data_IF_944245489725
#
_entry.id   IF_944245489725
#
_cell.length_a   1.000
_cell.length_b   1.000
_cell.length_c   1.000
_cell.angle_alpha   90.00
_cell.angle_beta   90.00
_cell.angle_gamma   90.00
#
_symmetry.space_group_name_H-M   'P 1'
#
loop_
_entity.id
_entity.type
_entity.pdbx_description
1 polymer ?
#
# COMPACT_ATOMS: atom_id res chain seq x y z
N UNK A 1 -11.44 0.64 6.26
CA UNK A 1 -11.65 2.36 6.55
C UNK A 1 -11.64 3.26 7.52
N UNK A 2 -11.85 2.61 8.66
CA UNK A 2 -11.43 2.63 10.33
C UNK A 2 -9.54 3.50 10.60
N UNK A 3 -8.79 2.90 10.21
CA UNK A 3 -7.68 3.07 10.12
C UNK A 3 -6.90 4.34 9.58
N UNK A 4 -7.46 4.47 8.28
CA UNK A 4 -7.06 5.67 7.86
C UNK A 4 -7.52 7.30 8.23
N UNK A 5 -9.32 6.79 8.84
CA UNK A 5 -9.58 7.70 9.81
C UNK A 5 -9.04 8.21 11.13
N UNK A 6 -8.43 7.17 11.86
CA UNK A 6 -7.92 7.51 13.03
C UNK A 6 -6.34 7.76 12.60
N UNK A 7 -5.61 6.91 11.72
CA UNK A 7 -4.41 7.76 11.37
C UNK A 7 -4.45 9.49 11.32
N UNK A 8 -5.63 9.82 10.65
CA UNK A 8 -5.97 11.14 10.37
C UNK A 8 -6.56 12.17 11.41
N UNK A 9 -7.30 11.35 12.18
CA UNK A 9 -7.36 11.80 13.48
C UNK A 9 -6.22 12.23 14.85
N UNK A 10 -5.14 11.11 14.12
CA UNK A 10 -3.64 11.47 15.11
C UNK A 10 -2.66 12.43 14.72
N UNK A 11 -2.76 12.12 13.30
CA UNK A 11 -1.59 13.11 12.01
C UNK A 11 -2.44 13.96 11.41
N UNK A 12 -3.11 14.46 11.56
CA UNK A 12 -3.84 15.37 10.59
C UNK A 12 -3.24 16.75 9.58
N UNK A 13 -1.90 16.82 10.16
CA UNK A 13 -0.84 17.72 9.33
C UNK A 13 -0.22 17.07 8.06
N UNK A 14 -0.61 16.00 7.98
CA UNK A 14 0.10 14.71 6.99
C UNK A 14 -1.60 14.63 6.10
N UNK A 15 -2.51 15.22 6.45
CA UNK A 15 -3.72 15.16 5.27
C UNK A 15 -3.84 16.59 4.63
N UNK A 16 -3.01 17.59 4.90
CA UNK A 16 -3.32 18.62 4.51
C UNK A 16 -1.61 19.52 3.68
N UNK A 17 -1.92 19.31 2.74
CA UNK A 17 -0.55 20.30 1.50
C UNK A 17 0.31 19.36 1.50
N UNK A 18 0.55 18.08 1.72
CA UNK A 18 1.15 17.14 1.80
C UNK A 18 1.51 16.24 0.28
N UNK A 19 2.42 15.70 0.09
CA UNK A 19 2.79 14.89 -1.04
C UNK A 19 2.88 13.63 -0.41
N UNK A 20 1.76 12.16 -1.35
CA UNK A 20 1.60 11.11 -1.14
C UNK A 20 1.60 10.57 -2.35
N UNK A 21 2.45 9.40 -2.07
CA UNK A 21 2.20 7.93 -3.26
C UNK A 21 1.46 6.99 -2.66
N UNK A 22 0.63 6.51 -3.68
CA UNK A 22 -0.23 5.16 -3.44
C UNK A 22 0.27 4.26 -4.27
N UNK A 23 0.64 3.04 -4.18
CA UNK A 23 0.79 2.19 -4.87
C UNK A 23 -0.53 0.94 -4.87
N UNK A 24 -0.78 0.83 -6.03
CA UNK A 24 -2.10 -0.18 -5.91
C UNK A 24 -3.43 0.59 -5.91
N UNK A 25 -3.02 1.99 -6.39
CA UNK A 25 -4.33 2.77 -6.51
C UNK A 25 -5.73 2.60 -7.70
N UNK A 26 -5.34 1.84 -8.55
CA UNK A 26 -6.28 0.93 -9.25
C UNK A 26 -7.58 1.84 -9.43
N UNK A 27 -8.77 1.88 -9.87
CA UNK A 27 -9.61 1.96 -10.20
C UNK A 27 -10.99 2.70 -9.11
N UNK A 28 -10.46 2.36 -7.84
CA UNK A 28 -11.13 2.67 -6.66
C UNK A 28 -10.61 4.01 -6.64
N UNK A 29 -11.57 4.90 -6.13
CA UNK A 29 -11.08 6.44 -6.11
C UNK A 29 -9.92 6.06 -4.28
N UNK A 30 -8.61 6.50 -4.75
CA UNK A 30 -7.40 6.68 -3.64
C UNK A 30 -8.56 7.05 -2.17
N UNK A 31 -8.53 5.98 -1.35
CA UNK A 31 -9.17 6.17 -0.54
C UNK A 31 -8.54 7.20 0.62
N UNK A 32 -7.42 7.34 0.40
CA UNK A 32 -6.45 8.06 1.81
C UNK A 32 -6.96 9.28 0.88
N UNK A 33 -6.71 9.86 -0.10
CA UNK A 33 -7.07 10.73 -0.99
C UNK A 33 -8.33 11.84 -0.92
N UNK A 34 -9.19 10.84 -0.84
CA UNK A 34 -10.59 11.65 -0.14
C UNK A 34 -11.04 12.37 1.28
N UNK A 35 -9.91 11.82 1.78
CA UNK A 35 -9.89 12.35 3.45
C UNK A 35 -8.08 13.30 3.56
N UNK A 36 -7.51 13.92 2.17
CA UNK A 36 -6.58 15.00 2.14
C UNK A 36 -7.50 16.06 1.67
N UNK A 37 -7.12 17.55 2.18
CA UNK A 37 -6.80 18.54 1.59
C UNK A 37 -5.64 19.28 0.74
N UNK A 38 -5.96 19.67 -0.25
CA UNK A 38 -4.54 20.38 -1.12
C UNK A 38 -3.19 19.49 -1.01
N UNK A 39 -3.66 18.47 -1.14
CA UNK A 39 -2.50 17.70 -0.95
C UNK A 39 -1.75 17.13 -2.62
N UNK A 40 -0.85 16.95 -2.96
CA UNK A 40 -0.45 16.57 -4.53
C UNK A 40 -0.24 14.50 -3.92
N UNK A 41 -1.41 14.08 -4.64
CA UNK A 41 -1.11 12.42 -4.82
C UNK A 41 -0.80 11.77 -6.04
N UNK A 42 0.29 10.99 -5.91
CA UNK A 42 0.31 10.25 -7.35
C UNK A 42 0.22 8.65 -7.10
N UNK A 43 -0.82 8.46 -7.28
CA UNK A 43 -1.32 7.41 -8.10
C UNK A 43 -0.69 6.28 -8.85
N UNK A 44 0.12 5.10 -8.42
CA UNK A 44 0.55 4.04 -9.20
C UNK A 44 -0.04 2.35 -8.92
N UNK A 45 -0.03 2.21 -10.13
CA UNK A 45 -0.72 0.42 -10.89
C UNK A 45 0.11 0.15 -12.14
N UNK A 46 -0.13 -1.14 -11.78
CA UNK A 46 0.18 -1.97 -12.66
C UNK A 46 -0.25 -2.04 -14.54
N UNK A 47 -1.74 -1.72 -14.25
CA UNK A 47 -2.53 -0.80 -15.57
C UNK A 47 -3.11 0.18 -15.11
N UNK A 48 -3.83 1.00 -16.19
CA UNK A 48 -4.60 2.22 -16.58
C UNK A 48 -5.49 2.25 -15.56
N UNK A 49 -5.88 2.88 -14.85
CA UNK A 49 -7.23 3.08 -13.74
C UNK A 49 -7.41 4.43 -13.80
N UNK A 50 -8.82 4.71 -13.18
CA UNK A 50 -9.31 5.99 -12.29
C UNK A 50 -8.51 6.96 -11.57
N UNK A 51 -8.32 5.81 -10.93
CA UNK A 51 -7.32 6.32 -9.95
C UNK A 51 -5.67 6.62 -9.78
N UNK A 52 -5.03 6.05 -11.52
CA UNK A 52 -3.45 5.63 -11.93
C UNK A 52 -3.01 7.00 -12.85
N UNK A 53 -2.29 7.85 -11.59
CA UNK A 53 -1.63 8.82 -12.83
C UNK A 53 0.04 8.10 -13.48
N UNK A 54 0.33 7.17 -12.83
CA UNK A 54 2.08 6.17 -13.59
C UNK A 54 1.58 4.90 -13.33
N UNK A 55 1.44 4.34 -14.77
CA UNK A 55 1.54 2.83 -14.66
C UNK A 55 2.81 2.47 -14.52
N UNK A 56 3.44 1.77 -13.64
CA UNK A 56 4.36 1.13 -13.32
C UNK A 56 3.87 -0.06 -12.52
N UNK A 57 4.76 -1.35 -12.51
CA UNK A 57 4.99 -1.69 -11.17
C UNK A 57 5.60 -1.32 -10.09
N UNK A 58 5.08 -1.35 -8.53
CA UNK A 58 5.27 -0.66 -7.55
C UNK A 58 6.93 -0.78 -7.07
N UNK A 59 7.22 -2.15 -7.68
CA UNK A 59 9.00 -2.36 -7.12
C UNK A 59 9.75 -1.26 -8.10
N UNK A 60 8.75 -1.23 -9.76
CA UNK A 60 10.03 -0.94 -10.44
C UNK A 60 9.73 0.73 -10.34
N UNK A 61 8.91 1.55 -9.77
CA UNK A 61 8.47 3.03 -9.56
C UNK A 61 9.63 3.99 -9.34
N UNK A 62 10.31 5.22 -10.40
CA UNK A 62 10.83 5.74 -10.12
C UNK A 62 10.36 7.62 -9.55
N UNK A 63 10.72 8.14 -8.70
CA UNK A 63 10.55 9.42 -8.49
C UNK A 63 11.45 10.22 -8.07
N UNK A 64 11.92 11.16 -8.51
CA UNK A 64 13.03 12.04 -7.80
C UNK A 64 12.85 12.75 -6.89
N UNK A 65 11.38 12.98 -6.54
CA UNK A 65 10.86 14.30 -5.19
C UNK A 65 10.54 13.22 -4.49
N UNK A 66 11.19 13.28 -3.07
CA UNK A 66 10.44 12.18 -2.07
C UNK A 66 9.51 12.28 -1.56
N UNK A 67 8.48 11.93 -0.95
CA UNK A 67 7.21 12.21 -0.43
C UNK A 67 6.90 11.63 1.15
N UNK A 68 5.97 12.91 1.55
CA UNK A 68 5.95 13.29 2.79
C UNK A 68 5.44 11.86 3.07
N UNK A 69 4.29 11.15 2.92
CA UNK A 69 3.62 9.80 2.85
C UNK A 69 3.33 8.88 1.70
N UNK A 70 3.87 7.87 1.84
CA UNK A 70 3.85 6.35 1.25
C UNK A 70 2.48 5.30 1.60
N UNK A 71 1.54 4.99 0.82
CA UNK A 71 0.54 4.08 1.28
C UNK A 71 0.35 2.86 -0.20
N UNK A 72 -0.14 1.70 0.56
CA UNK A 72 -0.68 0.51 -0.67
C UNK A 72 -1.92 -0.20 0.37
N UNK A 73 -2.81 0.00 -0.02
CA UNK A 73 -4.43 -0.57 0.45
C UNK A 73 -4.51 -1.85 0.01
N UNK A 74 -4.36 -3.17 0.55
CA UNK A 74 -4.70 -4.25 0.03
C UNK A 74 -4.34 -4.88 -1.40
N UNK A 75 -2.53 -4.29 -1.47
CA UNK A 75 -2.10 -4.54 -2.48
C UNK A 75 -0.78 -6.08 -2.05
N UNK A 76 -0.11 -5.93 -0.97
CA UNK A 76 0.60 -6.97 -0.82
C UNK A 76 0.37 -8.50 -0.96
N UNK A 77 -0.62 -8.74 -0.68
CA UNK A 77 -1.48 -10.40 -0.65
C UNK A 77 -1.25 -10.58 -2.36
N UNK A 78 -0.88 -9.48 -3.15
CA UNK A 78 -1.64 -9.63 -4.34
C UNK A 78 -0.03 -9.43 -5.48
N UNK A 79 0.67 -9.15 -4.54
CA UNK A 79 2.19 -8.65 -4.88
C UNK A 79 3.15 -9.99 -4.74
N UNK A 80 3.60 -10.40 -5.48
CA UNK A 80 5.19 -11.39 -5.89
C UNK A 80 6.24 -10.49 -5.75
N UNK A 81 6.38 -9.60 -5.67
CA UNK A 81 7.54 -8.65 -5.37
C UNK A 81 7.55 -7.86 -4.19
N UNK A 82 6.47 -7.90 -3.01
CA UNK A 82 6.49 -7.61 -2.82
C UNK A 82 7.44 -6.41 -1.62
N UNK A 83 8.22 -7.67 -0.78
CA UNK A 83 9.79 -7.19 -0.48
C UNK A 83 10.15 -6.12 -1.40
N UNK A 84 10.22 -6.20 -2.73
CA UNK A 84 10.85 -5.24 -3.54
C UNK A 84 10.18 -3.58 -3.22
N UNK A 85 8.56 -3.91 -3.77
CA UNK A 85 7.73 -2.79 -3.75
C UNK A 85 7.68 -2.43 -2.02
N UNK A 86 7.48 -2.89 -0.99
CA UNK A 86 8.07 -2.12 0.19
C UNK A 86 8.93 -1.70 0.29
N UNK A 87 10.36 -1.92 -0.34
CA UNK A 87 11.55 -1.43 -0.48
C UNK A 87 11.68 0.06 -0.48
N UNK A 88 11.52 -0.35 -1.97
CA UNK A 88 10.83 1.45 -2.84
C UNK A 88 9.97 1.98 -2.52
N UNK A 89 9.32 1.63 -1.85
CA UNK A 89 8.12 2.61 -0.79
C UNK A 89 8.71 3.58 -0.27
N UNK A 90 10.04 2.73 0.74
CA UNK A 90 10.16 3.33 1.94
C UNK A 90 11.37 4.10 1.23
N UNK A 91 12.12 3.59 0.47
CA UNK A 91 13.57 4.63 -0.45
C UNK A 91 12.69 5.84 -0.50
N UNK A 92 11.52 6.24 -1.36
CA UNK A 92 10.59 7.25 -1.99
C UNK A 92 10.30 8.11 -0.72
N UNK A 93 10.00 7.99 0.67
CA UNK A 93 9.50 8.73 1.58
C UNK A 93 11.06 9.49 2.37
N UNK A 94 10.75 11.21 2.30
CA UNK A 94 11.55 12.09 3.36
C UNK A 94 11.76 10.99 4.81
N UNK A 95 12.84 11.56 5.31
CA UNK A 95 12.94 11.31 6.76
C UNK A 95 11.79 11.96 7.52
N UNK A 96 11.08 11.22 8.35
CA UNK A 96 10.10 11.43 9.07
C UNK A 96 8.63 11.42 8.19
N UNK A 97 9.13 10.85 7.15
CA UNK A 97 7.77 10.40 6.42
C UNK A 97 6.81 9.41 6.27
N UNK A 98 5.42 9.05 6.73
CA UNK A 98 4.31 8.20 7.00
C UNK A 98 4.41 7.00 5.93
N UNK A 99 4.88 5.65 6.20
CA UNK A 99 4.46 4.93 5.81
C UNK A 99 3.04 4.15 6.27
N UNK A 100 2.16 3.96 5.17
CA UNK A 100 1.01 3.18 5.95
C UNK A 100 0.31 2.16 4.43
N UNK A 101 -0.31 0.89 5.42
CA UNK A 101 -0.62 0.19 4.71
C UNK A 101 -1.42 -0.85 5.38
N UNK A 102 -2.40 -1.70 4.28
CA UNK A 102 -3.36 -2.45 4.82
C UNK A 102 -3.05 -4.14 3.54
N UNK A 103 -3.51 -5.36 4.34
CA UNK A 103 -3.17 -6.35 3.71
C UNK A 103 -3.89 -7.22 4.06
N UNK A 104 -4.01 -8.56 3.36
CA UNK A 104 -4.65 -9.57 4.15
C UNK A 104 -3.78 -10.56 4.61
N UNK A 105 -4.24 -10.61 6.03
CA UNK A 105 -3.74 -11.64 7.01
C UNK A 105 -4.09 -12.84 7.33
N UNK A 106 -3.40 -13.58 7.90
CA UNK A 106 -3.50 -15.54 8.12
C UNK A 106 -5.51 -15.72 8.38
N UNK A 107 -5.60 -16.22 7.59
CA UNK A 107 -6.96 -16.90 7.76
C UNK A 107 -7.90 -16.09 6.34
N UNK A 108 -7.53 -14.84 5.83
CA UNK A 108 -7.93 -14.02 4.93
C UNK A 108 -8.39 -15.39 3.85
N UNK A 109 -9.29 -15.37 3.42
CA UNK A 109 -9.62 -16.33 1.97
C UNK A 109 -9.00 -15.66 1.04
N UNK A 110 -8.47 -16.68 -0.05
CA UNK A 110 -7.70 -16.34 -1.33
C UNK A 110 -9.16 -15.32 -2.15
N UNK A 111 -8.53 -14.47 -2.89
CA UNK A 111 -9.64 -13.78 -4.06
C UNK A 111 -8.41 -12.84 -4.61
N UNK A 112 -8.96 -12.43 -6.01
CA UNK A 112 -8.63 -11.65 -6.59
C UNK A 112 -7.67 -12.88 -8.39
N UNK A 113 -7.46 -14.08 -7.96
CA UNK A 113 -7.05 -14.95 -8.50
C UNK A 113 -8.06 -15.54 -9.64
N UNK A 114 -7.23 -16.35 -10.78
CA UNK A 114 -8.14 -16.89 -11.75
C UNK A 114 -8.92 -17.97 -11.31
N UNK A 115 -8.64 -18.53 -10.10
CA UNK A 115 -9.19 -19.37 -9.08
C UNK A 115 -10.32 -19.09 -8.21
N UNK A 116 -10.26 -17.64 -7.99
CA UNK A 116 -11.33 -17.30 -6.45
C UNK A 116 -10.98 -15.82 -6.86
N UNK A 117 -12.80 -15.54 -7.36
CA UNK A 117 -12.83 -14.02 -7.71
C UNK A 117 -12.17 -12.77 -8.20
N UNK A 118 -11.97 -13.48 -9.41
CA UNK A 118 -11.30 -13.06 -10.06
C UNK A 118 -11.65 -11.08 -10.39
N UNK A 119 -12.28 -11.00 -10.59
CA UNK A 119 -13.07 -9.46 -10.78
C UNK A 119 -12.24 -8.68 -9.41
N UNK A 120 -12.13 -9.17 -8.37
CA UNK A 120 -11.03 -8.44 -7.16
C UNK A 120 -9.90 -7.81 -7.70
N UNK A 121 -9.30 -8.07 -8.50
CA UNK A 121 -8.09 -7.66 -9.44
C UNK A 121 -8.03 -8.12 -10.79
N UNK A 122 -8.65 -7.29 -11.41
CA UNK A 122 -8.81 -7.00 -12.90
C UNK A 122 -7.35 -6.57 -13.46
N UNK A 123 -6.48 -6.12 -13.34
CA UNK A 123 -5.61 -5.84 -13.97
C UNK A 123 -4.44 -6.73 -13.53
N UNK A 124 -4.55 -7.57 -12.97
CA UNK A 124 -3.79 -9.23 -12.46
C UNK A 124 -3.87 -9.88 -13.91
N UNK A 125 -5.28 -10.20 -14.26
CA UNK A 125 -5.44 -11.31 -14.42
C UNK A 125 -5.03 -11.72 -15.74
N UNK A 126 -4.49 -11.16 -16.78
CA UNK A 126 -3.52 -10.94 -18.17
C UNK A 126 -2.00 -10.76 -17.60
N UNK A 127 -1.43 -11.29 -16.36
CA UNK A 127 -0.34 -11.02 -15.71
C UNK A 127 0.18 -12.59 -15.52
N UNK A 128 0.99 -13.00 -16.13
CA UNK A 128 1.02 -14.76 -15.63
C UNK A 128 1.88 -14.80 -14.36
N UNK A 129 2.51 -13.92 -13.62
CA UNK A 129 3.03 -13.88 -12.33
C UNK A 129 2.04 -13.69 -10.93
N UNK A 130 1.54 -12.66 -11.67
CA UNK A 130 0.33 -12.09 -10.51
C UNK A 130 -0.99 -12.86 -10.85
N UNK A 131 -1.76 -13.42 -11.52
CA UNK A 131 -3.03 -13.28 -12.24
C UNK A 131 -3.33 -14.93 -10.81
N UNK A 132 -2.50 -15.56 -10.49
CA UNK A 132 -2.56 -16.59 -9.63
C UNK A 132 -1.97 -16.54 -8.32
N UNK A 133 -1.01 -15.44 -8.14
CA UNK A 133 -0.56 -14.87 -6.94
C UNK A 133 -1.10 -14.63 -5.77
N UNK A 134 -1.34 -15.31 -4.92
CA UNK A 134 -2.12 -14.74 -3.47
C UNK A 134 -1.33 -15.49 -2.17
N UNK A 135 -1.17 -14.12 -1.59
CA UNK A 135 -0.27 -15.01 -0.13
C UNK A 135 -0.67 -13.75 1.46
N UNK A 136 -1.13 -14.44 2.06
CA UNK A 136 -1.54 -13.61 3.41
C UNK A 136 -0.66 -13.71 3.91
N UNK A 137 -0.46 -12.28 4.13
CA UNK A 137 0.88 -11.52 4.98
C UNK A 137 0.33 -11.28 6.31
N UNK A 138 2.17 -11.80 7.21
CA UNK A 138 2.24 -11.33 8.68
C UNK A 138 3.28 -10.45 8.97
N UNK A 139 3.41 -9.60 10.10
CA UNK A 139 3.72 -8.72 10.63
C UNK A 139 5.61 -9.30 10.77
N UNK A 140 6.12 -10.65 10.54
CA UNK A 140 7.21 -11.28 10.44
C UNK A 140 7.54 -11.47 9.03
N UNK A 141 6.49 -11.39 7.82
CA UNK A 141 6.90 -10.89 6.37
C UNK A 141 7.42 -9.50 6.29
N UNK A 142 6.92 -8.66 6.99
CA UNK A 142 7.47 -6.96 6.48
C UNK A 142 8.68 -7.23 7.44
N UNK A 143 8.78 -7.68 8.88
CA UNK A 143 10.41 -7.40 9.90
C UNK A 143 11.75 -7.99 9.09
N UNK A 144 11.05 -9.08 8.11
CA UNK A 144 11.94 -9.98 7.51
C UNK A 144 13.19 -8.77 6.08
N UNK A 145 12.43 -7.76 5.50
CA UNK A 145 12.76 -6.70 4.54
C UNK A 145 13.58 -5.90 5.55
N UNK A 146 14.83 -5.47 5.12
CA UNK A 146 16.13 -5.05 5.54
C UNK A 146 15.21 -3.35 5.63
N UNK A 147 15.05 -2.73 4.63
CA UNK A 147 14.57 -2.27 4.63
C UNK A 147 13.49 -1.29 5.84
N UNK A 148 12.74 -2.06 5.72
CA UNK A 148 11.98 -2.20 7.26
C UNK A 148 12.04 -1.33 8.31
N UNK A 149 13.76 -1.54 8.60
CA UNK A 149 13.97 -1.19 9.57
C UNK A 149 14.08 0.47 10.17
N UNK A 150 14.10 0.74 8.96
CA UNK A 150 14.08 2.45 8.69
C UNK A 150 12.94 2.81 9.15
N UNK A 151 12.00 2.25 9.48
CA UNK A 151 10.42 2.46 9.63
C UNK A 151 10.15 2.38 11.34
N UNK A 152 10.41 3.56 12.44
CA UNK A 152 10.21 3.78 13.60
C UNK A 152 8.87 3.85 14.18
N UNK A 153 8.46 4.08 15.17
CA UNK A 153 7.17 3.95 16.07
C UNK A 153 6.26 3.46 15.39
N UNK A 154 6.40 2.41 14.66
CA UNK A 154 5.45 1.19 13.90
C UNK A 154 4.44 0.94 14.74
N UNK A 155 3.29 0.69 14.69
CA UNK A 155 1.98 0.24 14.87
C UNK A 155 1.18 -1.11 13.94
N UNK A 156 1.18 -1.78 14.28
CA UNK A 156 0.17 -3.09 13.81
C UNK A 156 -1.08 -3.08 14.75
N UNK A 157 -1.98 -3.28 14.01
CA UNK A 157 -3.60 -3.81 14.22
C UNK A 157 -3.82 -4.83 13.13
N UNK A 158 -4.45 -6.06 13.59
CA UNK A 158 -4.62 -7.24 13.25
C UNK A 158 -6.27 -7.01 13.48
N UNK A 159 -7.18 -6.87 12.20
CA UNK A 159 -8.97 -7.07 12.27
C UNK A 159 -9.04 -8.93 12.09
N UNK A 160 -9.98 -9.02 13.52
CA UNK A 160 -9.81 -10.45 13.23
C UNK A 160 -10.80 -11.09 12.76
N UNK A 161 -12.13 -9.68 12.54
CA UNK A 161 -13.35 -10.16 12.14
C UNK A 161 -12.73 -10.09 10.08
N UNK A 162 -12.24 -9.14 9.56
CA UNK A 162 -12.29 -9.14 8.62
C UNK A 162 -10.64 -10.02 7.95
N UNK A 163 -10.17 -10.59 8.95
CA UNK A 163 -8.70 -11.05 8.99
C UNK A 163 -7.79 -9.75 7.84
N UNK A 164 -7.53 -8.48 7.69
CA UNK A 164 -6.75 -7.80 7.32
C UNK A 164 -5.60 -7.57 8.27
N UNK A 165 -4.56 -7.30 7.79
CA UNK A 165 -3.56 -6.81 8.64
C UNK A 165 -3.12 -5.12 8.47
N UNK A 166 -3.00 -4.00 9.53
CA UNK A 166 -2.67 -2.83 9.12
C UNK A 166 -1.19 -2.83 9.63
N UNK A 167 -0.69 -1.23 9.18
CA UNK A 167 0.78 -0.91 9.85
C UNK A 167 0.95 0.68 9.57
N UNK A 168 1.49 1.44 10.53
CA UNK A 168 1.83 2.53 10.04
C UNK A 168 2.74 2.56 10.63
N UNK A 169 3.96 3.70 10.36
CA UNK A 169 5.11 3.57 11.12
C UNK A 169 6.20 4.97 10.10
N UNK A 170 7.03 5.70 10.97
CA UNK A 170 8.01 6.85 10.17
C UNK A 170 9.51 6.48 9.85
N UNK A 171 9.63 7.10 9.06
CA UNK A 171 11.14 7.00 8.28
C UNK A 171 11.93 7.29 9.35
N UNK A 172 12.86 7.14 9.57
CA UNK A 172 14.23 7.66 10.24
C UNK A 172 14.58 8.99 10.17
#
# INVERSE_FOLDING_TARGET
MHFIYETKTLYSELFIGKRWLEIGSGNCFPKAKSHSKDCEWIGVDIEKGNGVDVVSLGHLYKNNQPFDAVCAFEVFEHDPYFDLTVTNMIEHLKPGGLFMMTCAYLGRKEHGTSRSHPVAMPFTQEMDRWKDFYRNRTPGDFRSIPMFKELINGYWVINEMSKDLYYRGWKR
#
